data_IF_945919720937
#
_entry.id   IF_945919720937
#
_cell.length_a   1.000
_cell.length_b   1.000
_cell.length_c   1.000
_cell.angle_alpha   90.00
_cell.angle_beta   90.00
_cell.angle_gamma   90.00
#
_symmetry.space_group_name_H-M   'P 1'
#
loop_
_entity.id
_entity.type
_entity.pdbx_description
1 polymer ?
#
# COMPACT_ATOMS: atom_id res chain seq x y z
N UNK A 1 -3.60 -1.72 -9.51
CA UNK A 1 -3.20 -0.74 -9.71
C UNK A 1 -2.66 0.22 -8.62
N UNK A 2 -1.27 0.38 -8.18
CA UNK A 2 -1.60 1.09 -6.91
C UNK A 2 -1.30 2.72 -6.82
N UNK A 3 -2.51 3.14 -5.81
CA UNK A 3 -1.99 4.65 -5.74
C UNK A 3 -1.49 5.40 -5.83
N UNK A 4 -0.94 5.67 -7.04
CA UNK A 4 -0.02 6.72 -7.59
C UNK A 4 0.03 8.11 -6.70
N UNK A 5 0.51 8.73 -5.66
CA UNK A 5 0.28 9.82 -5.63
C UNK A 5 1.35 10.32 -6.06
N UNK A 6 2.03 11.03 -7.71
CA UNK A 6 2.11 10.93 -8.67
C UNK A 6 1.79 12.63 -8.58
N UNK A 7 3.20 13.38 -8.28
CA UNK A 7 2.85 14.62 -9.34
C UNK A 7 2.38 15.94 -8.68
N UNK A 8 3.81 16.57 -8.07
CA UNK A 8 3.89 18.20 -7.74
C UNK A 8 3.47 19.61 -8.81
N UNK A 9 2.89 18.73 -10.21
CA UNK A 9 2.52 19.32 -11.50
C UNK A 9 1.55 18.79 -11.89
N UNK A 10 0.22 18.67 -11.00
CA UNK A 10 -0.85 18.34 -11.42
C UNK A 10 -1.46 20.18 -11.81
N UNK A 11 -1.41 20.64 -12.73
CA UNK A 11 -2.28 21.71 -13.60
C UNK A 11 -3.77 21.52 -13.05
N UNK A 12 -4.47 22.96 -12.35
CA UNK A 12 -5.81 22.97 -12.07
C UNK A 12 -6.68 22.58 -13.30
N UNK A 13 -7.16 21.08 -13.34
CA UNK A 13 -8.57 20.63 -13.64
C UNK A 13 -9.28 21.27 -13.07
N UNK A 14 -9.73 22.42 -14.11
CA UNK A 14 -10.99 23.21 -13.56
C UNK A 14 -12.48 22.46 -13.24
N UNK A 15 -12.61 21.50 -12.18
CA UNK A 15 -14.04 21.16 -11.59
C UNK A 15 -14.83 22.28 -11.08
N UNK A 16 -15.35 22.82 -12.41
CA UNK A 16 -16.16 23.49 -12.12
C UNK A 16 -17.47 23.80 -10.84
N UNK A 17 -17.02 25.22 -10.23
CA UNK A 17 -18.11 25.42 -9.23
C UNK A 17 -17.45 25.03 -7.92
N UNK A 18 -16.81 25.67 -7.16
CA UNK A 18 -16.97 25.87 -5.18
C UNK A 18 -16.70 25.07 -4.92
N UNK A 19 -15.28 24.49 -4.11
CA UNK A 19 -14.81 23.55 -3.22
C UNK A 19 -15.88 22.84 -2.36
N UNK A 20 -16.72 21.94 -2.61
CA UNK A 20 -17.71 21.36 -1.85
C UNK A 20 -17.45 20.63 -0.21
N UNK A 21 -17.98 21.36 0.66
CA UNK A 21 -17.88 20.63 1.63
C UNK A 21 -18.32 18.96 1.82
N UNK A 22 -17.38 17.92 2.11
CA UNK A 22 -17.76 16.49 2.47
C UNK A 22 -18.45 16.35 3.78
N UNK A 23 -18.98 15.32 4.16
CA UNK A 23 -19.65 15.04 5.44
C UNK A 23 -19.18 13.90 5.03
N UNK A 24 -17.93 13.39 6.21
CA UNK A 24 -17.38 12.00 6.55
C UNK A 24 -17.87 11.47 8.21
N UNK A 25 -19.65 10.95 8.48
CA UNK A 25 -20.17 11.13 9.64
C UNK A 25 -20.31 12.14 9.99
N UNK A 26 -19.65 12.04 11.13
CA UNK A 26 -20.21 13.89 12.55
C UNK A 26 -18.91 14.53 11.84
N UNK A 27 -17.97 14.65 10.99
CA UNK A 27 -17.07 15.58 10.76
C UNK A 27 -17.04 15.86 8.93
N UNK A 28 -16.81 17.53 8.81
CA UNK A 28 -17.04 17.97 7.90
C UNK A 28 -15.41 18.32 7.55
N UNK A 29 -15.35 18.11 6.08
CA UNK A 29 -14.26 18.47 5.35
C UNK A 29 -14.19 18.93 3.80
N UNK A 30 -13.52 19.85 4.06
CA UNK A 30 -13.63 20.95 2.56
C UNK A 30 -12.41 20.65 1.82
N UNK A 31 -12.83 20.17 0.35
CA UNK A 31 -12.04 19.53 -0.64
C UNK A 31 -11.12 20.69 -1.56
N UNK A 32 -10.01 20.36 -0.65
CA UNK A 32 -8.30 21.07 -1.72
C UNK A 32 -8.38 20.94 -2.91
N UNK A 33 -7.99 19.30 -3.35
CA UNK A 33 -7.65 19.54 -4.49
C UNK A 33 -7.98 17.82 -4.63
N UNK A 34 -7.98 17.22 -5.40
CA UNK A 34 -7.69 16.25 -6.23
C UNK A 34 -5.89 15.81 -6.15
N UNK A 35 -5.99 14.47 -5.77
CA UNK A 35 -4.48 14.14 -5.33
C UNK A 35 -3.89 12.95 -6.49
N UNK A 36 -5.40 12.20 -7.10
CA UNK A 36 -4.85 11.38 -8.25
C UNK A 36 -6.28 10.15 -7.78
N UNK A 37 -5.77 9.14 -8.85
CA UNK A 37 -7.22 8.18 -8.65
C UNK A 37 -6.44 6.42 -7.88
N UNK A 38 -7.21 6.29 -7.27
CA UNK A 38 -6.91 5.30 -6.51
C UNK A 38 -7.83 3.70 -7.04
N UNK A 39 -7.42 3.21 -7.70
CA UNK A 39 -8.04 1.28 -7.64
C UNK A 39 -8.73 1.28 -8.86
N UNK A 40 -9.45 0.98 -9.03
CA UNK A 40 -10.83 0.42 -10.11
C UNK A 40 -11.51 1.93 -10.56
N UNK A 41 -11.91 1.62 -11.81
CA UNK A 41 -12.45 3.24 -12.54
C UNK A 41 -13.54 3.62 -11.47
N UNK A 42 -13.55 4.58 -10.97
CA UNK A 42 -14.55 5.15 -10.11
C UNK A 42 -13.98 5.78 -8.68
N UNK A 43 -12.82 5.46 -8.56
CA UNK A 43 -11.94 5.82 -7.18
C UNK A 43 -10.81 6.68 -7.47
N UNK A 44 -10.90 7.99 -6.17
CA UNK A 44 -10.32 9.41 -6.42
C UNK A 44 -10.09 9.74 -4.94
N UNK A 45 -8.87 10.10 -4.94
CA UNK A 45 -8.10 10.78 -3.77
C UNK A 45 -8.48 12.29 -3.40
N UNK A 46 -8.46 12.71 -3.06
CA UNK A 46 -8.92 14.31 -2.16
C UNK A 46 -7.78 14.48 -1.46
N UNK A 47 -7.36 15.50 -1.65
CA UNK A 47 -6.89 16.41 -0.23
C UNK A 47 -7.90 17.16 0.65
N UNK A 48 -8.36 16.75 1.84
CA UNK A 48 -9.10 17.70 2.61
C UNK A 48 -8.88 18.32 3.96
N UNK A 49 -9.14 19.10 4.33
CA UNK A 49 -8.95 20.13 5.33
C UNK A 49 -10.41 19.65 5.79
N UNK A 50 -9.91 19.42 7.49
CA UNK A 50 -11.85 19.50 8.27
C UNK A 50 -11.83 20.52 8.98
N UNK A 51 -13.34 21.00 8.88
CA UNK A 51 -13.56 22.28 9.25
C UNK A 51 -14.84 22.21 10.59
N UNK A 52 -13.46 22.65 11.15
CA UNK A 52 -13.82 22.55 12.94
C UNK A 52 -15.14 23.72 13.38
N UNK A 53 -16.48 23.46 13.50
CA UNK A 53 -16.88 24.52 13.92
C UNK A 53 -16.52 25.55 15.19
N UNK A 54 -15.96 26.81 15.17
CA UNK A 54 -15.64 27.83 15.80
C UNK A 54 -16.52 27.40 16.77
N UNK A 55 -16.09 27.20 18.49
CA UNK A 55 -16.78 27.04 19.33
C UNK A 55 -17.46 27.73 19.47
N UNK A 56 -18.82 28.20 19.96
CA UNK A 56 -19.85 29.62 20.17
C UNK A 56 -19.36 29.44 21.85
N UNK A 57 -18.66 30.73 21.83
CA UNK A 57 -18.18 31.47 23.01
C UNK A 57 -19.92 31.82 23.73
N UNK A 58 -20.34 31.06 24.51
CA UNK A 58 -21.45 31.40 25.66
C UNK A 58 -20.21 31.13 26.93
N UNK A 59 -20.12 32.25 27.66
CA UNK A 59 -19.07 32.59 28.85
C UNK A 59 -17.44 32.71 29.03
N UNK A 60 -17.38 33.61 29.96
CA UNK A 60 -15.92 33.81 29.70
C UNK A 60 -15.21 32.89 30.97
N UNK A 61 -14.44 32.38 30.27
CA UNK A 61 -13.05 31.54 31.18
C UNK A 61 -12.10 31.50 29.58
N UNK A 62 -11.45 32.25 30.20
CA UNK A 62 -10.03 32.26 29.40
C UNK A 62 -9.59 30.54 29.49
N UNK A 63 -9.03 29.82 28.26
CA UNK A 63 -8.03 28.84 28.11
C UNK A 63 -8.40 27.75 27.18
N UNK A 64 -8.92 28.11 26.38
CA UNK A 64 -9.20 27.05 24.79
C UNK A 64 -8.38 27.44 23.89
N UNK A 65 -7.03 26.78 24.12
CA UNK A 65 -6.26 26.78 22.49
C UNK A 65 -6.04 26.06 21.60
N UNK A 66 -5.89 26.92 20.14
CA UNK A 66 -6.44 26.90 19.01
C UNK A 66 -6.91 25.57 18.83
N UNK A 67 -8.61 25.22 18.26
CA UNK A 67 -9.46 24.49 18.07
C UNK A 67 -8.88 22.78 17.79
N UNK A 68 -9.09 22.43 18.88
CA UNK A 68 -8.62 20.36 18.43
C UNK A 68 -9.57 20.22 17.29
N UNK A 69 -8.91 19.26 16.49
CA UNK A 69 -9.55 18.57 15.32
C UNK A 69 -10.17 17.48 15.69
N UNK A 70 -11.76 17.24 15.05
CA UNK A 70 -12.75 16.90 16.04
C UNK A 70 -12.21 14.92 15.77
N UNK A 71 -11.53 14.89 14.72
CA UNK A 71 -10.53 13.14 14.36
C UNK A 71 -9.67 13.42 15.55
N UNK A 72 -9.48 14.43 16.26
CA UNK A 72 -8.55 14.24 17.18
C UNK A 72 -9.03 13.49 19.11
N UNK A 73 -10.44 13.89 19.04
CA UNK A 73 -10.85 13.39 19.93
C UNK A 73 -11.73 12.00 19.71
N UNK A 74 -11.24 11.63 18.71
CA UNK A 74 -12.32 10.05 18.68
C UNK A 74 -10.85 9.36 19.39
N UNK A 75 -11.63 8.61 19.89
CA UNK A 75 -11.07 6.97 21.08
C UNK A 75 -10.45 5.79 19.81
N UNK A 76 -9.17 5.79 20.03
CA UNK A 76 -8.96 4.66 19.31
C UNK A 76 -7.68 5.32 18.18
N UNK A 77 -8.01 6.88 17.94
CA UNK A 77 -6.82 7.09 16.75
C UNK A 77 -5.55 7.06 17.18
N UNK A 78 -4.49 6.71 16.71
CA UNK A 78 -2.96 7.02 17.21
C UNK A 78 -2.81 8.74 16.84
N UNK A 79 -2.26 9.32 18.20
CA UNK A 79 -2.25 10.75 18.23
C UNK A 79 -1.44 10.86 16.73
N UNK A 80 -0.09 10.22 16.79
CA UNK A 80 0.92 10.41 15.31
C UNK A 80 0.50 9.68 14.13
N UNK A 81 -0.83 9.84 14.08
CA UNK A 81 -1.48 10.28 12.79
C UNK A 81 -2.36 11.22 11.99
N UNK A 82 -2.41 12.09 13.49
CA UNK A 82 -3.62 12.88 13.22
C UNK A 82 -2.88 14.44 13.04
N UNK A 83 -3.06 14.94 11.81
CA UNK A 83 -2.45 16.25 11.37
C UNK A 83 -2.75 17.88 12.60
N UNK A 84 -1.49 17.95 12.52
CA UNK A 84 -1.86 19.14 13.80
C UNK A 84 -2.53 20.63 12.28
N UNK A 85 -2.32 20.03 10.78
CA UNK A 85 -3.23 21.34 10.01
C UNK A 85 -4.30 21.07 10.05
N UNK A 86 -5.10 20.00 10.20
CA UNK A 86 -6.45 19.51 10.24
C UNK A 86 -6.61 18.89 9.01
N UNK A 87 -5.20 18.49 8.16
CA UNK A 87 -5.44 18.00 6.90
C UNK A 87 -5.56 16.55 6.48
N UNK A 88 -5.98 16.10 5.33
CA UNK A 88 -6.07 14.02 5.44
C UNK A 88 -6.09 14.11 3.87
N UNK A 89 -6.53 12.70 3.60
CA UNK A 89 -6.13 12.44 2.62
C UNK A 89 -7.53 11.63 2.17
N UNK A 90 -8.62 11.59 1.70
CA UNK A 90 -9.91 11.26 1.18
C UNK A 90 -10.21 10.41 0.10
N UNK A 91 -10.05 8.72 0.36
CA UNK A 91 -10.62 7.89 -1.08
C UNK A 91 -11.90 7.74 -1.04
N UNK A 92 -12.56 8.73 -2.39
CA UNK A 92 -14.08 8.83 -2.15
C UNK A 92 -13.94 7.24 -3.30
N UNK A 93 -15.13 6.24 -3.33
CA UNK A 93 -15.28 5.17 -4.13
C UNK A 93 -16.53 5.41 -4.49
N UNK A 94 -17.14 5.15 -5.98
CA UNK A 94 -18.39 5.63 -6.43
C UNK A 94 -18.93 3.91 -6.65
N UNK A 95 -19.36 2.83 -5.99
CA UNK A 95 -20.15 1.88 -5.85
C UNK A 95 -21.21 1.39 -6.93
N UNK A 96 -21.13 0.66 -7.97
CA UNK A 96 -22.66 0.43 -8.79
C UNK A 96 -22.86 -0.90 -8.96
N UNK A 97 -22.15 -1.84 -8.14
CA UNK A 97 -23.36 -3.35 -7.69
C UNK A 97 -22.84 -3.69 -6.03
N UNK A 98 -24.17 -4.35 -5.79
CA UNK A 98 -23.57 -5.15 -4.58
C UNK A 98 -22.74 -5.85 -4.12
N UNK A 99 -21.51 -6.21 -5.14
CA UNK A 99 -20.42 -7.07 -5.27
C UNK A 99 -19.66 -6.42 -4.96
N UNK A 100 -19.54 -4.79 -5.38
CA UNK A 100 -18.24 -4.03 -5.52
C UNK A 100 -18.67 -3.23 -3.88
N UNK A 101 -19.94 -2.97 -3.14
CA UNK A 101 -20.14 -2.69 -2.17
C UNK A 101 -19.59 -3.61 -1.09
N UNK A 102 -19.58 -4.99 -1.33
CA UNK A 102 -19.20 -5.89 -0.04
C UNK A 102 -17.63 -5.90 -0.22
N UNK A 103 -16.91 -5.71 -1.51
CA UNK A 103 -14.91 -5.86 -1.27
C UNK A 103 -14.50 -4.14 -0.85
N UNK A 104 -16.04 -3.51 -0.87
CA UNK A 104 -15.55 -1.91 -0.55
C UNK A 104 -15.53 -1.86 1.61
N UNK A 105 -16.60 -2.76 2.02
CA UNK A 105 -17.09 -3.13 3.23
C UNK A 105 -15.67 -4.25 3.62
N UNK A 106 -15.40 -4.96 2.53
CA UNK A 106 -13.82 -5.81 3.19
C UNK A 106 -12.74 -4.89 3.63
N UNK A 107 -12.18 -4.50 2.48
CA UNK A 107 -11.14 -3.52 2.34
C UNK A 107 -11.45 -2.12 3.70
N UNK A 108 -12.47 -1.86 4.06
CA UNK A 108 -12.60 -1.28 5.35
C UNK A 108 -12.50 -2.39 6.66
N UNK A 109 -13.57 -3.02 6.57
CA UNK A 109 -12.95 -4.28 8.16
C UNK A 109 -11.13 -4.59 7.78
N UNK A 110 -10.94 -4.95 6.97
CA UNK A 110 -10.02 -5.28 7.17
C UNK A 110 -8.65 -3.98 7.17
N UNK A 111 -8.80 -2.95 6.64
CA UNK A 111 -7.91 -1.62 7.18
C UNK A 111 -7.90 -1.13 8.76
N UNK A 112 -9.47 -1.22 9.18
CA UNK A 112 -9.48 -1.37 10.67
C UNK A 112 -9.24 -2.15 11.77
N UNK A 113 -8.37 -3.07 11.52
CA UNK A 113 -8.25 -4.59 12.28
C UNK A 113 -6.70 -3.64 12.61
N UNK A 114 -6.06 -2.91 11.25
CA UNK A 114 -4.55 -2.96 11.86
C UNK A 114 -4.56 -1.45 12.42
N UNK A 115 -3.73 -1.61 13.43
CA UNK A 115 -2.71 -0.58 14.08
C UNK A 115 -1.49 -0.79 14.29
N UNK A 116 -0.50 -0.35 13.28
CA UNK A 116 1.02 0.16 13.48
C UNK A 116 1.42 0.63 12.89
N UNK A 117 2.65 1.74 13.27
CA UNK A 117 3.29 2.39 12.36
C UNK A 117 3.52 2.56 10.89
N UNK A 118 4.28 1.34 10.78
CA UNK A 118 4.12 0.83 9.23
C UNK A 118 3.03 0.52 8.65
N UNK A 119 1.96 0.86 9.07
CA UNK A 119 0.68 0.20 8.26
C UNK A 119 0.08 1.48 8.06
N UNK A 120 -1.08 1.99 6.96
CA UNK A 120 -1.73 3.57 6.99
C UNK A 120 -2.93 2.83 7.76
N UNK A 121 -2.96 3.83 8.66
CA UNK A 121 -4.48 3.66 9.24
C UNK A 121 -5.80 3.99 8.52
N UNK A 122 -7.02 3.86 8.59
CA UNK A 122 -7.80 3.94 8.49
C UNK A 122 -8.44 4.50 9.64
N UNK A 123 -8.87 6.19 9.64
CA UNK A 123 -9.22 6.92 9.89
C UNK A 123 -10.70 7.00 10.72
N UNK A 124 -10.98 7.17 9.58
CA UNK A 124 -12.81 6.84 9.15
C UNK A 124 -13.21 7.03 8.19
N UNK A 125 -14.39 6.53 8.02
CA UNK A 125 -15.16 6.40 6.52
C UNK A 125 -16.82 6.10 7.21
N UNK A 126 -17.29 6.66 5.59
CA UNK A 126 -18.60 6.35 5.51
C UNK A 126 -19.05 5.55 4.36
N UNK A 127 -20.04 4.86 4.21
CA UNK A 127 -20.74 4.49 2.93
C UNK A 127 -22.23 5.16 3.27
N UNK A 128 -22.63 6.00 1.59
CA UNK A 128 -24.07 6.70 1.40
C UNK A 128 -24.49 6.30 0.82
N UNK A 129 -25.84 5.67 0.34
CA UNK A 129 -26.74 5.85 -0.34
C UNK A 129 -27.01 7.03 -1.57
N UNK A 130 -26.82 7.03 -2.65
CA UNK A 130 -26.66 8.05 -3.80
C UNK A 130 -27.58 7.77 -4.89
N UNK A 131 -28.54 8.77 -5.00
CA UNK A 131 -29.80 8.32 -6.24
C UNK A 131 -29.67 8.41 -7.18
N UNK A 132 -29.10 6.76 -8.15
CA UNK A 132 -28.91 7.32 -9.60
C UNK A 132 -29.48 8.40 -10.42
N UNK A 133 -28.89 8.55 -11.27
CA UNK A 133 -29.43 9.98 -11.97
C UNK A 133 -30.79 9.37 -13.22
N UNK A 134 -30.62 8.51 -13.30
CA UNK A 134 -31.07 7.74 -15.13
C UNK A 134 -32.03 6.37 -15.16
N UNK A 135 -31.42 5.51 -13.93
CA UNK A 135 -32.25 4.56 -13.96
C UNK A 135 -33.08 3.65 -12.40
N UNK A 136 -32.75 4.59 -11.40
CA UNK A 136 -33.60 4.35 -10.41
C UNK A 136 -32.66 3.09 -9.46
N UNK A 137 -31.80 3.14 -10.01
CA UNK A 137 -30.42 1.80 -9.55
C UNK A 137 -30.18 2.94 -8.12
N UNK A 138 -30.05 2.30 -7.11
CA UNK A 138 -29.54 2.60 -5.47
C UNK A 138 -27.89 2.94 -5.97
N UNK A 139 -27.16 3.34 -6.03
CA UNK A 139 -25.76 3.72 -6.50
C UNK A 139 -25.30 4.01 -4.88
N UNK A 140 -23.54 3.48 -4.63
CA UNK A 140 -23.72 3.86 -3.28
C UNK A 140 -21.88 4.42 -3.30
N UNK A 141 -21.73 5.43 -2.48
CA UNK A 141 -20.68 6.31 -1.87
C UNK A 141 -20.08 5.82 -1.15
N UNK A 142 -18.63 5.24 -1.07
CA UNK A 142 -18.07 5.43 0.18
C UNK A 142 -17.04 6.37 0.13
N UNK A 143 -16.64 6.58 1.51
CA UNK A 143 -15.60 7.66 2.17
C UNK A 143 -14.64 7.32 2.88
N UNK A 144 -13.16 6.74 2.78
CA UNK A 144 -12.24 6.68 3.72
C UNK A 144 -11.39 7.57 3.99
N UNK A 145 -11.22 7.85 5.18
CA UNK A 145 -10.15 9.06 5.55
C UNK A 145 -9.02 8.72 5.74
N UNK A 146 -7.72 8.77 5.44
CA UNK A 146 -6.38 8.43 5.61
C UNK A 146 -5.54 9.71 5.95
N UNK A 147 -4.31 9.71 7.38
CA UNK A 147 -3.48 10.22 7.22
C UNK A 147 -2.47 10.89 5.74
N UNK A 148 -2.58 11.74 5.47
CA UNK A 148 -1.78 12.28 4.71
C UNK A 148 -0.09 12.19 4.30
N UNK A 149 0.44 11.67 3.29
CA UNK A 149 1.97 11.68 3.59
C UNK A 149 1.60 12.22 1.53
N UNK A 150 3.04 13.47 1.51
CA UNK A 150 2.69 14.18 0.53
C UNK A 150 3.99 13.82 -0.36
N UNK A 151 4.98 13.30 0.03
CA UNK A 151 6.15 13.01 -0.04
C UNK A 151 5.86 11.97 -1.38
N UNK A 152 5.13 11.09 -1.60
CA UNK A 152 4.58 10.20 -2.68
C UNK A 152 5.37 8.60 -2.22
N UNK A 153 4.92 7.79 -3.26
CA UNK A 153 5.10 6.56 -3.38
C UNK A 153 6.72 6.08 -3.16
N UNK A 154 6.83 4.99 -2.74
CA UNK A 154 8.62 4.49 -2.94
C UNK A 154 8.47 4.49 -4.32
N UNK A 155 7.49 4.16 -5.51
CA UNK A 155 7.94 4.09 -6.85
C UNK A 155 7.97 5.17 -7.59
N UNK A 156 7.43 6.21 -6.93
CA UNK A 156 7.96 7.53 -7.31
C UNK A 156 9.02 8.44 -6.95
N UNK A 157 9.47 7.96 -6.03
CA UNK A 157 10.96 8.35 -5.49
C UNK A 157 11.90 7.26 -6.14
N UNK A 158 11.95 6.70 -6.11
CA UNK A 158 12.63 5.61 -6.72
C UNK A 158 12.72 6.15 -8.48
N UNK A 159 11.91 5.94 -8.97
CA UNK A 159 11.88 6.86 -10.14
C UNK A 159 12.62 8.31 -10.77
N UNK A 160 12.25 8.85 -9.57
CA UNK A 160 12.73 10.46 -9.79
C UNK A 160 14.35 10.37 -9.37
N UNK A 161 14.89 9.40 -8.43
CA UNK A 161 16.08 8.92 -8.51
C UNK A 161 17.19 8.57 -9.63
N UNK A 162 16.19 7.79 -10.60
CA UNK A 162 16.78 6.98 -11.47
C UNK A 162 16.95 8.22 -12.62
N UNK A 163 15.70 9.36 -12.73
CA UNK A 163 16.05 10.20 -13.63
C UNK A 163 17.32 11.14 -13.58
N UNK A 164 17.79 11.19 -12.42
CA UNK A 164 18.78 11.73 -11.69
C UNK A 164 20.40 11.06 -11.62
N UNK A 165 20.26 9.57 -12.05
CA UNK A 165 21.61 8.28 -12.00
C UNK A 165 21.75 8.56 -10.24
N UNK A 166 20.72 8.99 -9.37
CA UNK A 166 20.83 8.15 -8.39
C UNK A 166 20.46 6.86 -7.59
N UNK A 167 21.24 6.41 -6.34
CA UNK A 167 20.36 5.55 -5.87
C UNK A 167 20.04 5.29 -4.53
N UNK A 168 19.11 4.80 -3.74
CA UNK A 168 19.36 4.52 -2.44
C UNK A 168 21.01 3.99 -1.67
N UNK A 169 21.54 4.38 -0.76
CA UNK A 169 22.39 4.21 -0.11
C UNK A 169 21.71 2.85 0.96
N UNK A 170 22.44 1.72 0.75
CA UNK A 170 22.57 0.05 1.15
C UNK A 170 21.57 0.27 2.56
N UNK A 171 22.06 1.04 3.22
CA UNK A 171 21.75 1.42 4.74
C UNK A 171 19.77 1.51 4.50
N UNK A 172 20.15 2.72 3.92
CA UNK A 172 18.87 3.38 3.64
C UNK A 172 17.73 2.45 2.92
N UNK A 173 17.65 1.83 2.14
CA UNK A 173 17.00 0.59 1.65
C UNK A 173 16.67 -0.22 3.13
N UNK A 174 17.84 -1.29 3.45
CA UNK A 174 17.55 -1.76 4.50
C UNK A 174 16.68 -1.09 5.86
N UNK A 175 16.60 -0.05 5.81
CA UNK A 175 15.84 0.46 7.19
C UNK A 175 14.45 0.89 6.64
N UNK A 176 14.08 0.70 5.21
CA UNK A 176 12.88 0.59 4.43
C UNK A 176 12.34 -0.23 4.54
N UNK A 177 12.84 -1.47 3.96
CA UNK A 177 12.48 -2.74 3.84
C UNK A 177 12.23 -3.19 5.80
N UNK A 178 12.83 -2.81 6.08
CA UNK A 178 13.18 -3.84 7.87
C UNK A 178 11.70 -3.06 8.68
N UNK A 179 11.21 -1.54 7.65
CA UNK A 179 9.93 -1.10 8.45
C UNK A 179 8.74 -1.69 7.24
N UNK A 180 8.99 -2.10 6.40
CA UNK A 180 7.85 -2.77 5.57
C UNK A 180 7.79 -4.61 6.27
N UNK A 181 8.99 -4.97 6.51
CA UNK A 181 8.62 -6.60 7.38
C UNK A 181 7.84 -6.25 8.85
N UNK A 182 8.16 -5.33 9.62
CA UNK A 182 7.36 -4.90 10.47
C UNK A 182 5.82 -4.70 10.38
N UNK A 183 5.79 -4.40 9.49
CA UNK A 183 4.24 -3.83 8.93
C UNK A 183 3.35 -5.03 8.69
N UNK A 184 4.16 -6.31 7.62
CA UNK A 184 3.84 -7.30 7.13
C UNK A 184 3.81 -8.39 8.37
N UNK A 185 4.93 -8.56 9.44
CA UNK A 185 4.73 -9.32 10.53
C UNK A 185 3.47 -8.77 11.77
N UNK A 186 2.74 -7.74 11.42
CA UNK A 186 1.66 -7.46 12.15
C UNK A 186 0.47 -8.25 11.67
N UNK A 187 0.62 -8.38 10.63
CA UNK A 187 -0.46 -8.50 9.46
C UNK A 187 -0.72 -10.62 10.07
N UNK A 188 0.52 -10.40 9.45
CA UNK A 188 0.93 -12.26 9.76
C UNK A 188 0.82 -12.86 11.14
N UNK A 189 0.82 -12.35 11.90
CA UNK A 189 0.84 -12.45 13.64
C UNK A 189 -0.78 -12.50 13.70
N UNK A 190 -1.72 -12.30 13.35
CA UNK A 190 -2.85 -12.54 13.65
C UNK A 190 -3.53 -13.46 13.56
N UNK A 191 -4.68 -14.01 14.26
CA UNK A 191 -5.53 -15.16 14.28
C UNK A 191 -6.81 -15.57 13.57
N UNK A 192 -6.96 -15.50 12.68
CA UNK A 192 -6.01 -16.42 11.54
C UNK A 192 -5.38 -15.29 10.89
N UNK A 193 -4.22 -15.55 10.37
CA UNK A 193 -2.82 -14.81 9.75
C UNK A 193 -3.56 -14.18 8.52
N UNK A 194 -3.17 -13.01 8.02
CA UNK A 194 -3.60 -11.74 7.23
C UNK A 194 -2.58 -12.31 5.64
N UNK A 195 -2.50 -12.19 4.59
CA UNK A 195 -1.50 -11.44 3.88
C UNK A 195 -1.85 -10.28 3.16
N UNK A 196 -1.24 -9.33 2.81
CA UNK A 196 -1.53 -7.78 1.95
C UNK A 196 -1.71 -8.67 0.46
N UNK A 197 -0.93 -9.35 -0.05
CA UNK A 197 -1.24 -9.81 -1.79
C UNK A 197 -1.00 -8.79 -2.74
N UNK A 198 -0.13 -7.24 -1.88
CA UNK A 198 -0.39 -6.10 -2.99
C UNK A 198 0.71 -5.32 -2.38
N UNK A 199 1.68 -6.05 -1.79
CA UNK A 199 3.17 -5.62 -1.16
C UNK A 199 4.46 -5.41 -2.72
N UNK A 200 4.71 -4.18 -2.95
CA UNK A 200 5.06 -3.28 -3.87
C UNK A 200 5.34 -1.70 -3.88
N UNK A 201 6.31 -1.63 -4.29
CA UNK A 201 6.61 0.10 -4.44
C UNK A 201 5.72 1.28 -4.13
N UNK A 202 4.85 1.19 -5.25
CA UNK A 202 2.98 1.88 -5.21
C UNK A 202 2.54 2.08 -4.30
N UNK A 203 2.49 0.62 -3.69
CA UNK A 203 1.61 0.71 -2.44
C UNK A 203 2.56 0.95 -0.94
N UNK A 204 4.00 1.53 -1.01
CA UNK A 204 4.22 2.11 -0.12
C UNK A 204 4.74 3.80 0.26
N UNK A 205 3.84 4.59 1.25
CA UNK A 205 4.09 5.59 1.34
C UNK A 205 5.60 6.00 1.92
N UNK A 206 6.24 7.20 1.20
CA UNK A 206 7.77 7.05 2.37
C UNK A 206 7.55 8.52 2.49
N UNK A 207 7.84 8.81 4.24
CA UNK A 207 7.92 10.20 3.89
C UNK A 207 9.17 10.81 4.97
N UNK A 208 9.90 11.39 4.74
CA UNK A 208 11.38 12.24 4.56
C UNK A 208 11.43 13.00 6.19
N UNK A 209 12.45 12.28 7.16
CA UNK A 209 12.25 13.05 8.09
C UNK A 209 13.33 13.44 8.53
N UNK A 210 13.60 15.16 8.91
CA UNK A 210 14.95 15.06 9.56
C UNK A 210 15.52 15.04 10.26
N UNK A 211 17.05 14.12 9.86
CA UNK A 211 17.46 13.59 10.74
C UNK A 211 17.14 12.23 11.29
N UNK A 212 16.66 11.57 10.90
CA UNK A 212 15.56 10.54 11.23
C UNK A 212 15.44 9.76 9.82
N UNK A 213 15.63 8.22 9.80
CA UNK A 213 15.28 7.38 8.76
C UNK A 213 14.05 7.38 8.13
N UNK A 214 13.89 7.78 6.84
CA UNK A 214 12.74 7.98 5.89
C UNK A 214 11.71 6.62 6.88
N UNK A 215 10.39 7.28 6.64
CA UNK A 215 9.04 6.70 7.70
C UNK A 215 8.68 6.03 6.54
N UNK A 216 8.22 4.65 6.06
CA UNK A 216 8.06 3.78 5.28
C UNK A 216 6.80 3.15 5.40
N UNK A 217 5.50 3.31 5.00
CA UNK A 217 4.18 2.66 5.52
C UNK A 217 3.65 2.28 4.22
N UNK A 218 2.97 1.03 4.75
CA UNK A 218 2.22 -0.14 3.74
C UNK A 218 0.98 0.12 3.67
N UNK A 219 0.41 0.73 2.02
CA UNK A 219 -1.06 0.91 2.56
C UNK A 219 -2.06 0.16 1.16
N UNK A 220 -2.83 0.52 0.60
CA UNK A 220 -3.67 -0.30 -0.18
C UNK A 220 -4.21 -1.63 0.61
N UNK A 221 -4.88 -2.00 1.22
CA UNK A 221 -5.43 -3.27 1.51
C UNK A 221 -6.80 -3.38 1.28
N UNK A 222 -7.28 -3.25 -0.31
CA UNK A 222 -8.01 -3.76 -1.48
C UNK A 222 -8.06 -5.27 -1.08
N UNK A 223 -6.64 -6.06 -1.56
CA UNK A 223 -6.24 -7.08 -1.86
C UNK A 223 -6.37 -8.20 -0.87
N UNK A 224 -5.81 -7.28 0.91
CA UNK A 224 -5.93 -8.35 1.73
C UNK A 224 -6.79 -8.95 2.52
N UNK A 225 -6.46 -10.05 2.98
CA UNK A 225 -7.68 -11.31 3.59
C UNK A 225 -6.54 -12.15 4.27
N UNK A 226 -7.50 -13.18 4.55
CA UNK A 226 -6.59 -14.90 5.11
C UNK A 226 -5.54 -15.16 4.87
N UNK A 227 -4.62 -15.15 4.92
CA UNK A 227 -3.52 -15.73 4.27
C UNK A 227 -3.56 -17.62 3.73
N UNK A 228 -4.01 -18.20 4.74
CA UNK A 228 -4.32 -19.34 4.74
C UNK A 228 -5.55 -19.99 3.82
N UNK A 229 -5.15 -20.59 2.83
CA UNK A 229 -6.19 -21.35 1.92
C UNK A 229 -5.96 -22.67 1.63
N UNK A 230 -6.52 -23.60 1.70
CA UNK A 230 -6.43 -25.00 1.95
C UNK A 230 -7.41 -25.54 -0.21
N UNK A 231 -6.59 -25.64 -0.88
CA UNK A 231 -6.59 -25.68 -1.73
C UNK A 231 -7.05 -27.17 -1.91
N UNK A 232 -7.65 -28.07 -2.24
CA UNK A 232 -8.35 -29.28 -2.44
C UNK A 232 -8.95 -29.78 -3.60
N UNK A 233 -8.94 -28.92 -4.54
CA UNK A 233 -9.84 -28.94 -6.06
C UNK A 233 -9.06 -28.60 -7.11
N UNK A 234 -9.41 -28.82 -8.58
CA UNK A 234 -9.20 -28.06 -9.66
C UNK A 234 -10.20 -26.57 -9.78
N UNK A 235 -10.86 -26.68 -9.22
CA UNK A 235 -12.03 -25.65 -9.42
C UNK A 235 -11.51 -24.40 -8.01
N UNK A 236 -11.38 -24.91 -7.05
CA UNK A 236 -10.66 -24.51 -5.90
C UNK A 236 -9.43 -23.65 -6.51
N UNK A 237 -8.53 -24.13 -7.53
CA UNK A 237 -7.13 -23.71 -7.72
C UNK A 237 -7.05 -22.49 -8.68
N UNK A 238 -8.31 -23.01 -9.40
CA UNK A 238 -8.58 -22.05 -10.50
C UNK A 238 -9.67 -20.19 -10.15
N UNK A 239 -10.20 -21.13 -8.97
CA UNK A 239 -10.83 -19.60 -8.35
C UNK A 239 -9.78 -18.59 -8.05
N UNK A 240 -8.89 -19.12 -7.31
CA UNK A 240 -7.65 -18.62 -6.52
C UNK A 240 -6.97 -17.76 -7.41
N UNK A 241 -6.38 -18.82 -9.04
CA UNK A 241 -5.87 -17.50 -9.79
C UNK A 241 -6.60 -16.67 -10.72
N UNK A 242 -7.45 -16.76 -10.76
CA UNK A 242 -8.49 -16.01 -11.23
C UNK A 242 -9.06 -14.49 -10.24
N UNK A 243 -9.05 -15.22 -8.97
CA UNK A 243 -8.76 -13.79 -7.94
C UNK A 243 -7.78 -13.10 -7.67
N UNK A 244 -6.64 -13.83 -8.01
CA UNK A 244 -5.13 -13.40 -7.79
C UNK A 244 -4.88 -12.15 -9.48
N UNK A 245 -5.38 -12.71 -10.67
CA UNK A 245 -5.20 -12.29 -11.56
C UNK A 245 -6.43 -10.96 -11.51
N UNK A 246 -6.83 -10.80 -10.46
CA UNK A 246 -7.70 -9.47 -11.09
C UNK A 246 -6.76 -8.35 -9.51
N UNK A 247 -6.70 -9.25 -8.57
CA UNK A 247 -6.45 -8.74 -7.49
C UNK A 247 -4.76 -8.36 -6.98
N UNK A 248 -3.92 -8.86 -7.59
CA UNK A 248 -1.95 -9.16 -7.33
C UNK A 248 -1.49 -8.54 -8.49
N UNK A 249 -0.87 -7.70 -8.56
CA UNK A 249 0.29 -7.18 -9.70
C UNK A 249 0.62 -7.95 -10.11
N UNK A 250 0.83 -8.29 -11.75
CA UNK A 250 1.67 -9.40 -12.02
C UNK A 250 3.20 -10.30 -11.85
N UNK A 251 3.71 -8.55 -12.04
CA UNK A 251 5.53 -8.28 -11.79
C UNK A 251 5.57 -8.84 -10.15
N UNK A 252 4.86 -8.97 -9.46
CA UNK A 252 5.13 -9.23 -7.91
C UNK A 252 4.41 -10.34 -7.50
N UNK A 253 3.31 -11.06 -8.40
CA UNK A 253 2.78 -11.73 -7.56
C UNK A 253 3.46 -13.54 -7.71
N UNK A 254 3.45 -14.07 -6.69
CA UNK A 254 3.68 -15.09 -6.37
C UNK A 254 3.87 -16.47 -7.04
N UNK A 255 4.84 -17.62 -7.80
CA UNK A 255 4.31 -18.41 -9.00
C UNK A 255 2.90 -19.20 -8.37
N UNK A 256 2.64 -19.46 -7.05
CA UNK A 256 1.60 -20.34 -6.72
C UNK A 256 0.23 -19.68 -6.57
N UNK A 257 0.35 -18.32 -7.32
CA UNK A 257 -0.87 -17.40 -7.37
C UNK A 257 -1.00 -17.84 -9.11
N UNK A 258 -0.33 -17.88 -9.82
CA UNK A 258 -0.32 -18.01 -11.33
C UNK A 258 -0.53 -19.33 -11.65
N UNK A 259 -0.11 -20.20 -11.05
CA UNK A 259 -0.36 -21.91 -11.54
C UNK A 259 -0.33 -22.42 -10.52
N UNK A 260 -1.78 -22.40 -9.57
CA UNK A 260 -2.13 -22.86 -7.90
C UNK A 260 -2.36 -24.93 -8.42
N UNK A 261 -1.50 -25.28 -7.66
CA UNK A 261 -1.43 -26.93 -7.96
C UNK A 261 -3.22 -27.12 -7.93
N UNK A 262 -3.60 -27.84 -7.49
CA UNK A 262 -5.10 -28.81 -7.11
C UNK A 262 -5.07 -29.23 -5.94
N UNK A 263 -3.95 -29.32 -5.18
CA UNK A 263 -3.62 -29.64 -4.08
C UNK A 263 -2.67 -28.93 -3.47
N UNK A 264 -2.68 -27.58 -2.15
CA UNK A 264 -2.14 -26.89 -1.80
C UNK A 264 -2.49 -26.44 -0.86
N UNK A 265 -1.72 -26.12 0.17
CA UNK A 265 -1.62 -25.29 0.86
C UNK A 265 -1.11 -23.93 0.95
N UNK A 266 -1.52 -23.02 0.52
CA UNK A 266 -1.40 -21.26 0.76
C UNK A 266 -1.16 -20.72 1.65
N UNK A 267 -0.16 -19.81 2.03
CA UNK A 267 -0.18 -18.98 3.49
C UNK A 267 0.32 -17.84 3.33
N UNK A 268 0.91 -17.36 4.06
CA UNK A 268 1.42 -15.46 4.44
C UNK A 268 2.81 -15.81 3.69
N UNK A 269 3.39 -16.80 2.97
CA UNK A 269 4.50 -16.58 2.09
C UNK A 269 4.56 -15.89 0.87
N UNK A 270 3.58 -16.09 0.11
CA UNK A 270 2.66 -15.42 -1.04
C UNK A 270 3.73 -13.58 -0.92
N UNK A 271 3.40 -13.06 0.16
CA UNK A 271 3.88 -11.56 0.55
C UNK A 271 5.53 -11.53 0.79
N UNK A 272 6.18 -12.96 0.71
CA UNK A 272 7.62 -12.74 1.26
C UNK A 272 7.55 -12.64 -0.05
N UNK A 273 7.54 -13.26 -1.37
CA UNK A 273 7.98 -13.23 -2.27
C UNK A 273 7.55 -12.20 -3.43
N UNK A 274 6.62 -11.24 -2.77
CA UNK A 274 6.44 -10.03 -3.42
C UNK A 274 7.73 -9.17 -2.52
N UNK A 275 8.02 -9.03 -1.07
CA UNK A 275 8.32 -8.29 -0.41
C UNK A 275 10.01 -8.59 -0.78
N UNK A 276 10.16 -9.64 -1.25
CA UNK A 276 11.49 -9.95 -2.29
C UNK A 276 11.68 -9.09 -3.73
N UNK A 277 10.67 -8.98 -4.82
CA UNK A 277 10.81 -8.32 -5.85
C UNK A 277 10.64 -6.71 -5.40
N UNK A 278 9.64 -6.12 -4.25
CA UNK A 278 10.41 -4.92 -3.58
C UNK A 278 11.15 -4.49 -3.42
N UNK A 279 12.12 -5.66 -2.90
CA UNK A 279 13.56 -5.02 -2.56
C UNK A 279 14.17 -4.83 -3.42
N UNK A 280 14.19 -5.77 -4.28
CA UNK A 280 14.94 -5.32 -5.50
C UNK A 280 14.76 -4.29 -6.70
N UNK A 281 13.09 -4.25 -6.61
CA UNK A 281 12.68 -2.55 -7.16
C UNK A 281 13.06 -1.12 -6.68
N UNK A 282 13.42 -1.43 -5.10
CA UNK A 282 13.66 -0.42 -4.68
C UNK A 282 15.40 -0.16 -4.87
N UNK A 283 16.48 -1.57 -5.54
CA UNK A 283 17.72 -1.36 -5.49
C UNK A 283 17.68 -0.84 -6.96
N UNK A 284 16.92 -1.35 -8.02
CA UNK A 284 17.39 -1.35 -9.07
C UNK A 284 15.71 -0.54 -10.40
N UNK A 285 15.06 -0.27 -9.45
CA UNK A 285 13.85 1.13 -9.96
C UNK A 285 12.72 0.11 -10.62
N UNK A 286 12.85 -1.19 -10.63
CA UNK A 286 11.67 -2.17 -11.39
C UNK A 286 11.95 -3.49 -10.70
N UNK A 287 11.12 -4.45 -11.05
CA UNK A 287 11.12 -6.04 -10.39
C UNK A 287 11.97 -6.49 -11.06
N UNK A 288 12.25 -7.40 -10.46
CA UNK A 288 13.54 -8.51 -11.15
C UNK A 288 12.86 -9.35 -12.64
N UNK A 289 11.22 -9.24 -12.63
CA UNK A 289 11.24 -10.22 -13.89
C UNK A 289 10.70 -9.00 -14.75
N UNK A 290 10.10 -7.81 -15.01
CA UNK A 290 10.32 -6.96 -15.29
C UNK A 290 11.87 -6.69 -16.29
N UNK A 291 13.08 -6.91 -15.48
CA UNK A 291 14.10 -6.29 -15.55
C UNK A 291 14.38 -7.37 -16.91
N UNK A 292 14.11 -8.74 -16.76
CA UNK A 292 14.74 -9.78 -17.70
C UNK A 292 13.76 -9.90 -18.54
N UNK A 293 12.63 -9.72 -18.78
CA UNK A 293 11.73 -9.39 -19.78
C UNK A 293 12.37 -8.46 -20.80
N UNK A 294 12.60 -6.81 -20.29
CA UNK A 294 13.30 -6.20 -21.28
C UNK A 294 14.73 -6.69 -22.12
N UNK A 295 15.51 -7.61 -21.44
CA UNK A 295 16.48 -8.38 -21.83
C UNK A 295 16.24 -9.28 -22.60
N UNK A 296 15.02 -10.27 -22.73
CA UNK A 296 14.89 -11.45 -23.21
C UNK A 296 13.37 -11.07 -24.29
N UNK A 297 13.73 -11.03 -25.40
CA UNK A 297 12.65 -10.87 -26.31
C UNK A 297 11.95 -12.38 -26.84
N UNK A 298 10.60 -12.25 -26.15
CA UNK A 298 9.64 -13.38 -26.57
C UNK A 298 9.46 -13.60 -25.68
N UNK A 299 9.86 -14.06 -24.56
CA UNK A 299 9.60 -14.28 -23.37
C UNK A 299 8.13 -14.06 -22.95
N UNK A 300 7.09 -14.84 -22.00
CA UNK A 300 5.99 -14.39 -21.38
C UNK A 300 6.79 -14.22 -19.84
N UNK A 301 6.19 -12.95 -19.28
CA UNK A 301 5.90 -12.72 -17.60
C UNK A 301 6.19 -14.14 -16.47
N UNK A 302 5.04 -14.89 -17.15
CA UNK A 302 4.50 -15.92 -16.48
C UNK A 302 5.43 -17.13 -16.41
N UNK A 303 6.23 -17.39 -17.96
CA UNK A 303 7.08 -18.04 -18.00
C UNK A 303 8.54 -17.85 -16.99
N UNK A 304 9.12 -16.35 -16.90
CA UNK A 304 9.77 -15.70 -16.22
C UNK A 304 10.08 -16.14 -14.80
N UNK A 305 8.90 -15.61 -14.24
CA UNK A 305 8.52 -15.46 -13.18
C UNK A 305 8.58 -17.08 -12.64
N UNK A 306 8.29 -18.00 -13.16
CA UNK A 306 8.54 -19.11 -13.16
C UNK A 306 9.57 -20.46 -13.20
N UNK A 307 10.48 -19.71 -13.92
CA UNK A 307 11.89 -19.79 -14.22
C UNK A 307 12.70 -19.60 -12.82
N UNK A 308 12.19 -18.51 -11.93
CA UNK A 308 12.98 -17.71 -11.02
C UNK A 308 14.29 -17.48 -11.15
N UNK A 309 14.54 -17.32 -12.24
CA UNK A 309 15.98 -16.79 -12.17
C UNK A 309 15.94 -15.33 -12.30
N UNK A 310 16.83 -14.87 -11.83
CA UNK A 310 17.22 -13.68 -11.62
C UNK A 310 18.21 -12.62 -12.19
N UNK A 311 18.40 -12.19 -12.97
CA UNK A 311 19.33 -11.56 -13.77
C UNK A 311 19.83 -10.13 -12.90
N UNK A 312 20.38 -9.70 -13.05
CA UNK A 312 21.06 -8.80 -12.00
C UNK A 312 22.28 -7.65 -12.61
N UNK A 313 21.44 -6.23 -13.12
CA UNK A 313 21.85 -5.27 -13.57
C UNK A 313 23.88 -4.77 -13.56
N UNK A 314 24.65 -5.07 -14.50
CA UNK A 314 26.12 -5.25 -14.20
C UNK A 314 26.91 -3.54 -14.66
N UNK A 315 25.66 -2.72 -14.91
CA UNK A 315 26.42 -1.20 -15.17
C UNK A 315 26.56 -0.82 -13.88
N UNK A 316 27.81 -0.32 -13.98
CA UNK A 316 28.66 0.38 -13.12
C UNK A 316 28.48 1.38 -12.15
N UNK A 317 27.19 2.25 -12.02
CA UNK A 317 26.11 2.85 -10.80
C UNK A 317 26.00 2.48 -10.22
N UNK A 318 25.63 1.23 -9.61
CA UNK A 318 24.46 0.66 -8.73
C UNK A 318 25.25 -0.86 -7.81
N UNK A 319 26.53 -0.47 -7.08
CA UNK A 319 27.08 -2.09 -6.96
C UNK A 319 26.48 -2.25 -5.23
N UNK A 320 25.30 -2.61 -5.44
CA UNK A 320 24.90 -3.36 -4.24
C UNK A 320 25.81 -4.25 -3.82
N UNK A 321 25.90 -4.50 -2.32
CA UNK A 321 26.56 -6.15 -2.14
C UNK A 321 26.13 -7.00 -2.03
N UNK A 322 26.36 -7.92 -2.50
CA UNK A 322 26.26 -9.19 -2.74
C UNK A 322 25.77 -10.61 -2.05
N UNK A 323 25.78 -9.53 -0.49
CA UNK A 323 24.58 -10.32 0.46
C UNK A 323 23.57 -9.50 0.52
N UNK A 324 22.96 -8.48 -0.20
CA UNK A 324 21.28 -8.35 -0.17
C UNK A 324 20.86 -8.90 -1.95
N UNK A 325 21.86 -9.55 -2.59
CA UNK A 325 21.63 -10.18 -3.49
C UNK A 325 20.91 -11.88 -3.30
N UNK A 326 21.95 -12.02 -2.43
CA UNK A 326 21.83 -13.42 -1.53
C UNK A 326 20.33 -13.93 -0.66
N UNK A 327 20.05 -11.81 0.25
CA UNK A 327 19.08 -11.81 0.51
C UNK A 327 17.49 -12.19 -0.37
N UNK A 328 17.97 -11.66 -1.76
CA UNK A 328 16.51 -11.11 -2.37
C UNK A 328 16.33 -12.86 -3.34
N UNK A 329 17.66 -13.31 -3.54
CA UNK A 329 17.17 -14.71 -3.74
C UNK A 329 16.53 -15.65 -3.08
N UNK A 330 17.13 -15.85 -1.08
CA UNK A 330 16.21 -16.61 -0.51
C UNK A 330 14.86 -16.39 0.00
N UNK A 331 14.44 -15.07 -0.58
CA UNK A 331 13.13 -14.70 -0.69
C UNK A 331 12.16 -15.13 -1.80
N UNK A 332 12.77 -14.86 -2.86
CA UNK A 332 12.49 -15.21 -4.46
C UNK A 332 12.59 -17.12 -4.83
N UNK A 333 12.17 -17.69 -4.01
CA UNK A 333 12.51 -19.54 -3.93
C UNK A 333 10.63 -19.90 -4.70
N UNK A 334 10.81 -20.43 -5.96
CA UNK A 334 9.74 -20.50 -6.40
C UNK A 334 8.57 -21.77 -6.05
N UNK A 335 9.59 -22.33 -4.96
CA UNK A 335 8.34 -23.04 -4.07
C UNK A 335 8.11 -22.73 -2.80
N UNK A 336 6.93 -22.37 -2.47
CA UNK A 336 6.58 -21.44 -1.00
C UNK A 336 7.29 -22.05 0.21
N UNK A 337 7.37 -23.63 0.18
CA UNK A 337 7.67 -24.33 1.42
C UNK A 337 9.07 -23.86 1.42
N UNK A 338 9.79 -23.26 0.63
CA UNK A 338 11.56 -23.35 1.07
C UNK A 338 11.87 -21.72 1.30
N UNK A 339 10.76 -20.89 1.06
CA UNK A 339 10.60 -19.70 1.10
C UNK A 339 10.93 -19.45 3.20
N UNK A 340 11.80 -18.11 3.48
CA UNK A 340 11.79 -17.82 4.45
C UNK A 340 10.36 -17.49 5.34
N UNK A 341 10.10 -17.58 6.81
CA UNK A 341 8.64 -17.03 7.58
C UNK A 341 9.62 -14.88 7.34
N UNK A 342 8.41 -14.33 8.38
CA UNK A 342 8.78 -13.03 8.48
C UNK A 342 9.57 -12.95 9.35
N UNK A 343 9.18 -13.35 10.60
CA UNK A 343 10.82 -13.83 11.57
C UNK A 343 12.15 -14.06 11.24
N UNK A 344 12.16 -15.03 10.47
CA UNK A 344 13.62 -15.02 9.66
C UNK A 344 13.85 -14.09 8.97
N UNK A 345 13.29 -13.54 7.96
CA UNK A 345 13.90 -12.22 7.43
C UNK A 345 13.77 -11.03 8.26
N UNK A 346 13.15 -10.41 9.37
CA UNK A 346 13.49 -10.00 10.17
C UNK A 346 14.95 -9.69 10.63
N UNK A 347 15.36 -11.41 11.43
CA UNK A 347 16.48 -11.89 12.35
C UNK A 347 17.15 -11.16 11.16
N UNK A 348 17.15 -11.61 9.77
CA UNK A 348 18.93 -11.60 8.92
C UNK A 348 18.61 -10.05 8.18
N UNK A 349 18.03 -9.26 8.16
CA UNK A 349 17.99 -7.89 7.90
C UNK A 349 18.23 -7.08 8.77
N UNK A 350 18.16 -7.14 10.15
CA UNK A 350 18.43 -6.66 11.51
C UNK A 350 19.80 -6.87 11.68
N UNK A 351 20.83 -8.14 11.11
CA UNK A 351 22.17 -8.68 10.93
C UNK A 351 22.84 -7.85 9.88
N UNK A 352 22.07 -7.31 8.76
CA UNK A 352 22.39 -6.60 7.75
C UNK A 352 22.76 -4.79 8.01
N UNK A 353 21.83 -4.47 8.37
CA UNK A 353 21.44 -3.39 9.32
C UNK A 353 23.10 -2.54 9.90
N UNK A 354 22.97 -3.76 11.20
CA UNK A 354 24.24 -3.81 11.67
C UNK A 354 25.82 -3.88 11.34
N UNK A 355 25.62 -4.54 10.28
CA UNK A 355 27.15 -4.53 9.23
C UNK A 355 27.10 -3.46 8.67
N UNK A 356 26.30 -3.24 7.84
CA UNK A 356 25.75 -1.52 6.91
C UNK A 356 26.11 -0.29 7.89
N UNK A 357 25.56 0.01 8.88
CA UNK A 357 25.64 0.88 9.94
C UNK A 357 27.10 1.31 10.70
N UNK A 358 28.24 0.30 10.61
CA UNK A 358 29.53 0.68 11.07
C UNK A 358 30.24 1.20 9.76
#
# INVERSE_FOLDING_TARGET
MGCSFSGLNALYDNVGGGGGDVWVNDYRFRVLRRLGDAGPAGSSVFLVKEVVAAAASSDGTAGAGPGTSGIARKKGVDPSHISADGIYALKKVLIRSDQHLELVRQEIRVSSQFSHPNLLPLLEHAIIAVKGVQDGSQNHEAYLLFPVHLDGTLQDVTKTMQERNESFPTITVLQIFRQLCAGLKHMHSFDPPYAHNAVKPDNVLITHRKELPHLAILMDFESAGPARRAIRSQAEALQLQEWASEHCSDQYRAPELWECPSHADIDERTDIWSLGCTLYAMMYGKSPFDYQLDESAGESLHTVIRSAQIKWPTEAGSSYPDSLRQFITWMLQPHPAVRPHIDDIIIHVDKLITKYSA
#
